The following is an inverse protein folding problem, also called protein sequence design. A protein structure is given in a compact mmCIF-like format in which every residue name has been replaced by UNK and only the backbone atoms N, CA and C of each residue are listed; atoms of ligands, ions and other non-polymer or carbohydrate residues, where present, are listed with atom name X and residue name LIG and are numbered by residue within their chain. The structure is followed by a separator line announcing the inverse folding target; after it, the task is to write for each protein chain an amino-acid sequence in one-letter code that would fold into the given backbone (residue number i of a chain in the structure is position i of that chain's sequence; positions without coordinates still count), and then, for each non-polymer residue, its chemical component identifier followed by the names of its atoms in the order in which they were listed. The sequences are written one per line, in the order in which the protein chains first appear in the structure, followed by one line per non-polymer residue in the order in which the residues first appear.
data_IF_610779743761
#
_entry.id   IF_610779743761
#
_cell.length_a   1.000
_cell.length_b   1.000
_cell.length_c   1.000
_cell.angle_alpha   90.00
_cell.angle_beta   90.00
_cell.angle_gamma   90.00
#
_symmetry.space_group_name_H-M   'P 1'
#
loop_
_entity.id
_entity.type
_entity.pdbx_description
1 polymer ?
#
# COMPACT_ATOMS: atom_id res chain seq x y z
N UNK A 1 -18.95 -31.11 -11.87
CA UNK A 1 -18.66 -30.79 -10.14
C UNK A 1 -17.94 -32.15 -9.91
N UNK A 2 -17.23 -31.95 -8.84
CA UNK A 2 -16.52 -33.25 -8.49
C UNK A 2 -17.56 -33.80 -7.53
N UNK A 3 -17.53 -34.68 -7.34
CA UNK A 3 -18.46 -35.63 -6.24
C UNK A 3 -16.83 -36.61 -5.60
N UNK A 4 -17.18 -36.90 -4.23
CA UNK A 4 -16.47 -37.86 -3.44
C UNK A 4 -16.91 -38.79 -2.36
N UNK A 5 -17.32 -39.90 -2.73
CA UNK A 5 -18.24 -40.48 -1.58
C UNK A 5 -17.51 -41.06 -0.47
N UNK A 6 -18.14 -41.91 0.74
CA UNK A 6 -17.42 -42.65 1.41
C UNK A 6 -16.12 -42.43 2.44
N UNK A 7 -16.06 -41.12 2.52
CA UNK A 7 -15.34 -40.87 3.65
C UNK A 7 -15.39 -40.87 5.39
N UNK A 8 -14.84 -41.73 5.73
CA UNK A 8 -15.26 -42.00 7.11
C UNK A 8 -15.15 -40.86 8.14
N UNK A 9 -15.28 -40.25 8.71
CA UNK A 9 -14.64 -39.51 9.67
C UNK A 9 -15.15 -40.22 11.25
N UNK A 10 -14.01 -40.36 12.16
CA UNK A 10 -14.06 -41.38 13.54
C UNK A 10 -14.68 -40.39 14.60
N UNK A 11 -15.27 -41.13 15.14
CA UNK A 11 -15.98 -40.12 16.47
C UNK A 11 -14.55 -39.25 17.12
N UNK A 12 -15.06 -37.81 17.48
CA UNK A 12 -13.81 -36.77 17.53
C UNK A 12 -12.13 -36.22 16.59
N UNK A 13 -13.30 -36.70 15.60
CA UNK A 13 -12.35 -37.04 14.55
C UNK A 13 -12.21 -35.84 13.75
N UNK A 14 -11.39 -35.34 12.80
CA UNK A 14 -11.45 -34.11 11.41
C UNK A 14 -11.11 -34.24 10.50
N UNK A 15 -11.33 -34.19 9.06
CA UNK A 15 -10.94 -34.25 7.55
C UNK A 15 -10.66 -32.82 7.21
N UNK A 16 -9.58 -32.60 6.76
CA UNK A 16 -9.27 -31.54 6.49
C UNK A 16 -9.84 -31.11 4.37
N UNK A 17 -10.34 -30.58 3.74
CA UNK A 17 -10.81 -30.17 2.52
C UNK A 17 -9.99 -29.40 2.14
N UNK A 18 -9.22 -29.16 0.82
CA UNK A 18 -8.85 -28.35 0.19
C UNK A 18 -9.75 -28.01 -1.43
N UNK A 19 -9.87 -26.91 -1.14
CA UNK A 19 -10.68 -26.30 -2.43
C UNK A 19 -10.05 -25.40 -3.65
N UNK A 20 -9.59 -25.86 -4.56
CA UNK A 20 -8.91 -25.14 -5.54
C UNK A 20 -9.82 -24.30 -6.77
N UNK A 21 -9.98 -23.33 -7.03
CA UNK A 21 -10.31 -22.61 -8.24
C UNK A 21 -9.52 -21.84 -8.99
N UNK A 22 -9.79 -22.15 -10.42
CA UNK A 22 -9.76 -21.59 -11.32
C UNK A 22 -10.74 -20.60 -12.15
N UNK A 23 -10.56 -19.41 -12.04
CA UNK A 23 -11.59 -18.73 -12.52
C UNK A 23 -11.58 -18.80 -14.53
N UNK A 24 -12.19 -19.26 -14.86
CA UNK A 24 -12.22 -18.79 -16.40
C UNK A 24 -12.15 -17.52 -16.93
N UNK A 25 -12.09 -17.37 -17.93
CA UNK A 25 -11.39 -16.20 -18.52
C UNK A 25 -13.07 -15.29 -18.75
N UNK A 26 -12.90 -13.65 -18.57
CA UNK A 26 -14.32 -13.20 -18.21
C UNK A 26 -14.44 -12.03 -19.22
N UNK A 27 -13.51 -11.62 -19.29
CA UNK A 27 -12.63 -10.17 -19.54
C UNK A 27 -13.83 -8.97 -18.87
N UNK A 28 -13.36 -9.24 -17.38
CA UNK A 28 -14.11 -8.07 -16.42
C UNK A 28 -12.63 -7.53 -16.05
N UNK A 29 -12.78 -6.11 -16.69
CA UNK A 29 -11.79 -4.95 -15.40
C UNK A 29 -12.01 -4.89 -14.82
N UNK A 30 -13.40 -5.17 -13.90
CA UNK A 30 -14.32 -5.17 -12.47
C UNK A 30 -14.41 -6.29 -11.48
N UNK A 31 -13.80 -6.45 -10.10
CA UNK A 31 -13.92 -7.54 -9.82
C UNK A 31 -15.49 -8.01 -9.81
N UNK A 32 -15.72 -9.25 -10.54
CA UNK A 32 -17.03 -9.92 -10.29
C UNK A 32 -16.88 -11.06 -9.42
N UNK A 33 -18.06 -11.36 -8.73
CA UNK A 33 -17.80 -12.18 -7.34
C UNK A 33 -18.51 -13.42 -7.91
N UNK A 34 -18.03 -14.65 -7.72
CA UNK A 34 -18.22 -15.95 -8.38
C UNK A 34 -18.67 -16.64 -6.84
N UNK A 35 -19.75 -17.07 -7.13
CA UNK A 35 -20.25 -17.84 -5.67
C UNK A 35 -20.45 -19.42 -6.23
N UNK A 36 -19.99 -20.27 -5.45
CA UNK A 36 -20.14 -22.07 -5.54
C UNK A 36 -20.61 -22.31 -3.72
N UNK A 37 -20.87 -23.71 -3.80
CA UNK A 37 -20.92 -24.25 -2.97
C UNK A 37 -20.56 -25.95 -2.55
N UNK A 38 -19.64 -26.08 -1.45
CA UNK A 38 -19.10 -27.05 -1.09
C UNK A 38 -20.26 -27.74 -0.33
N UNK A 39 -20.59 -28.85 -0.60
CA UNK A 39 -22.00 -29.59 0.59
C UNK A 39 -21.25 -30.77 0.55
N UNK A 40 -21.94 -31.14 2.17
CA UNK A 40 -21.94 -32.44 3.18
C UNK A 40 -22.93 -32.91 3.41
N UNK A 41 -22.52 -34.28 2.33
CA UNK A 41 -24.03 -35.22 2.78
C UNK A 41 -23.68 -36.15 3.66
N UNK A 42 -24.32 -36.36 4.81
CA UNK A 42 -23.82 -37.07 6.16
C UNK A 42 -24.78 -38.29 5.81
N UNK A 43 -24.52 -39.66 6.53
CA UNK A 43 -25.21 -40.70 6.28
C UNK A 43 -26.23 -40.69 6.35
N UNK A 44 -26.70 -40.13 7.50
CA UNK A 44 -28.11 -39.52 8.28
C UNK A 44 -28.85 -38.60 7.33
N UNK A 45 -28.44 -38.29 6.06
CA UNK A 45 -29.22 -37.69 5.50
C UNK A 45 -29.25 -36.13 5.28
N UNK A 46 -28.82 -35.64 6.69
CA UNK A 46 -28.18 -34.23 6.80
C UNK A 46 -27.31 -33.94 5.66
N UNK A 47 -27.53 -32.37 5.01
CA UNK A 47 -26.62 -32.01 4.17
C UNK A 47 -26.56 -30.32 4.81
N UNK A 48 -25.00 -30.54 5.24
CA UNK A 48 -24.09 -29.45 5.45
C UNK A 48 -23.79 -28.30 4.15
N UNK A 49 -23.36 -26.96 4.61
CA UNK A 49 -23.07 -26.36 3.65
C UNK A 49 -22.40 -25.13 3.82
N UNK A 50 -20.63 -25.46 2.87
CA UNK A 50 -19.95 -24.16 3.20
C UNK A 50 -20.22 -23.48 1.65
N UNK A 51 -20.46 -22.29 1.81
CA UNK A 51 -20.55 -21.04 0.84
C UNK A 51 -19.19 -20.96 0.29
N UNK A 52 -18.65 -20.86 -0.85
CA UNK A 52 -17.62 -20.58 -1.62
C UNK A 52 -17.59 -19.01 -1.99
N UNK A 53 -16.68 -18.15 -1.93
CA UNK A 53 -16.64 -16.91 -2.55
C UNK A 53 -15.30 -16.35 -3.11
N UNK A 54 -15.30 -16.08 -4.43
CA UNK A 54 -14.17 -15.54 -5.21
C UNK A 54 -14.68 -14.64 -5.92
N UNK A 55 -13.39 -13.47 -6.02
CA UNK A 55 -13.60 -12.23 -6.74
C UNK A 55 -12.74 -12.51 -8.29
N UNK A 56 -13.40 -12.74 -9.21
CA UNK A 56 -12.37 -12.66 -10.66
C UNK A 56 -12.33 -11.79 -11.39
N UNK A 57 -11.33 -11.39 -12.22
CA UNK A 57 -11.11 -10.33 -13.31
C UNK A 57 -10.05 -10.42 -14.06
N UNK A 58 -10.11 -9.81 -15.13
CA UNK A 58 -9.24 -10.36 -16.35
C UNK A 58 -7.96 -8.39 -15.89
N UNK A 59 -7.25 -9.13 -15.22
CA UNK A 59 -5.94 -7.90 -14.67
C UNK A 59 -5.10 -8.67 -16.03
N UNK A 60 -4.03 -7.99 -16.28
CA UNK A 60 -2.62 -8.05 -16.55
C UNK A 60 -1.38 -7.96 -15.46
N UNK A 61 -1.20 -9.74 -15.25
CA UNK A 61 -0.38 -10.19 -13.88
C UNK A 61 1.02 -9.67 -14.70
N UNK A 62 1.80 -9.13 -14.09
CA UNK A 62 3.24 -8.82 -14.27
C UNK A 62 3.62 -9.25 -12.66
N UNK A 63 5.14 -10.47 -12.89
CA UNK A 63 5.69 -10.93 -11.83
C UNK A 63 6.69 -10.07 -11.44
N UNK A 64 7.52 -9.03 -12.38
CA UNK A 64 8.31 -8.28 -11.73
C UNK A 64 8.57 -6.79 -13.30
N UNK A 65 8.98 -5.85 -12.89
CA UNK A 65 9.26 -5.51 -14.13
C UNK A 65 10.35 -4.34 -13.77
N UNK A 66 11.67 -4.09 -14.74
CA UNK A 66 12.42 -3.23 -14.34
C UNK A 66 11.75 -1.55 -15.64
N UNK A 67 11.58 -0.22 -15.08
CA UNK A 67 11.62 0.72 -16.66
C UNK A 67 12.94 0.94 -16.21
N UNK A 68 13.64 1.12 -17.66
CA UNK A 68 15.30 1.68 -17.82
C UNK A 68 14.76 2.87 -19.02
N UNK A 69 13.84 3.01 -19.75
CA UNK A 69 13.71 3.91 -20.05
C UNK A 69 12.55 5.13 -19.48
N UNK A 70 12.16 6.34 -19.98
CA UNK A 70 10.87 7.21 -19.39
C UNK A 70 9.82 6.70 -20.22
N UNK A 71 8.69 6.14 -19.48
CA UNK A 71 7.50 5.01 -19.62
C UNK A 71 6.32 5.62 -18.69
N UNK A 72 5.35 5.66 -19.83
CA UNK A 72 3.86 5.89 -18.90
C UNK A 72 3.22 5.01 -18.95
N UNK A 73 3.08 4.55 -17.54
CA UNK A 73 2.06 2.85 -17.49
C UNK A 73 0.85 3.25 -18.03
N UNK A 74 0.44 2.44 -18.99
CA UNK A 74 -0.74 2.40 -19.24
C UNK A 74 -1.01 0.77 -19.49
N UNK A 75 -2.48 0.02 -19.52
CA UNK A 75 -2.91 -0.43 -19.25
C UNK A 75 -4.66 -0.20 -20.26
N UNK A 76 -5.11 -1.23 -20.43
CA UNK A 76 -6.61 -1.53 -20.86
C UNK A 76 -7.28 -2.41 -20.07
N UNK A 77 -6.22 -3.16 -19.11
CA UNK A 77 -6.40 -3.94 -17.97
C UNK A 77 -6.19 -3.21 -16.48
N UNK A 78 -6.72 -3.79 -15.28
CA UNK A 78 -6.02 -3.58 -14.04
C UNK A 78 -4.51 -4.19 -14.40
N UNK A 79 -3.91 -3.38 -13.48
CA UNK A 79 -2.34 -3.61 -13.54
C UNK A 79 -1.92 -4.35 -12.26
N UNK A 80 -1.55 -5.75 -12.27
CA UNK A 80 -1.43 -6.21 -11.08
C UNK A 80 0.34 -6.64 -11.27
N UNK A 81 1.48 -5.68 -10.39
CA UNK A 81 2.76 -6.80 -9.86
C UNK A 81 2.54 -7.79 -9.00
N UNK A 82 3.15 -8.93 -9.80
CA UNK A 82 3.01 -10.06 -8.23
C UNK A 82 4.72 -9.57 -7.54
N UNK A 83 5.68 -8.93 -8.18
CA UNK A 83 6.82 -8.91 -8.15
C UNK A 83 7.28 -7.22 -8.09
N UNK A 84 8.45 -7.08 -7.74
CA UNK A 84 9.34 -5.64 -6.91
C UNK A 84 8.73 -4.96 -8.97
N UNK A 85 8.05 -3.87 -8.67
CA UNK A 85 8.21 -2.92 -9.92
C UNK A 85 9.50 -1.78 -9.74
N UNK A 86 10.42 -2.20 -10.36
CA UNK A 86 11.56 -1.02 -9.94
C UNK A 86 12.39 -0.10 -11.40
N UNK A 87 12.05 1.02 -11.03
CA UNK A 87 12.67 2.61 -12.00
C UNK A 87 13.81 2.32 -12.02
N UNK A 88 14.36 2.29 -13.11
CA UNK A 88 15.86 2.35 -13.07
C UNK A 88 16.84 3.89 -13.21
N UNK A 89 18.10 3.78 -12.22
CA UNK A 89 18.20 5.54 -12.89
C UNK A 89 18.14 5.88 -13.50
N UNK A 90 18.14 7.36 -13.78
CA UNK A 90 17.79 8.14 -15.24
C UNK A 90 16.50 7.69 -15.71
N UNK A 91 15.74 7.08 -15.27
CA UNK A 91 14.25 6.58 -15.76
C UNK A 91 13.46 7.53 -15.09
N UNK A 92 12.23 7.44 -15.99
CA UNK A 92 11.10 8.18 -15.09
C UNK A 92 9.64 7.45 -15.67
N UNK A 93 9.25 7.29 -14.44
CA UNK A 93 8.00 6.07 -14.48
C UNK A 93 6.94 7.38 -14.19
N UNK A 94 5.85 7.62 -15.30
CA UNK A 94 4.88 8.47 -15.25
C UNK A 94 3.50 7.54 -14.89
N UNK A 95 2.91 7.49 -13.89
CA UNK A 95 1.27 6.88 -13.98
C UNK A 95 0.07 7.81 -14.09
N UNK A 96 -0.35 7.93 -14.90
CA UNK A 96 -1.65 9.23 -15.34
C UNK A 96 -2.80 9.02 -14.45
N UNK A 97 -3.73 9.90 -14.61
CA UNK A 97 -4.38 10.30 -13.52
C UNK A 97 -5.34 8.87 -14.06
N UNK A 98 -6.61 8.45 -12.64
CA UNK A 98 -7.26 7.16 -13.04
C UNK A 98 -6.38 5.86 -12.76
N UNK A 99 -5.06 5.95 -12.31
CA UNK A 99 -5.03 4.55 -12.66
C UNK A 99 -4.65 3.98 -11.05
N UNK A 100 -5.38 2.94 -11.24
CA UNK A 100 -5.07 1.86 -9.94
C UNK A 100 -4.09 0.98 -10.67
N UNK A 101 -3.00 0.87 -9.62
CA UNK A 101 -1.97 0.19 -9.24
C UNK A 101 -2.09 -1.33 -8.54
N UNK A 102 -2.06 -2.50 -8.60
CA UNK A 102 -2.31 -3.47 -7.67
C UNK A 102 -1.04 -4.24 -7.48
N UNK A 103 -0.68 -4.29 -6.38
CA UNK A 103 1.08 -5.20 -5.80
C UNK A 103 0.29 -6.13 -5.16
N UNK A 104 1.25 -7.33 -5.07
CA UNK A 104 0.95 -8.91 -4.32
C UNK A 104 1.89 -8.30 -3.32
N UNK A 105 1.84 -9.27 -2.08
CA UNK A 105 1.83 -9.14 -0.85
C UNK A 105 3.85 -8.66 -0.60
N UNK A 106 4.04 -9.40 -1.83
CA UNK A 106 5.78 -9.09 -1.83
C UNK A 106 5.96 -8.24 -2.85
N UNK A 107 5.31 -7.36 -3.75
CA UNK A 107 6.05 -6.13 -4.67
C UNK A 107 6.04 -5.24 -3.76
N UNK A 108 7.09 -4.34 -4.00
CA UNK A 108 7.28 -3.36 -4.03
C UNK A 108 7.25 -2.35 -5.26
N UNK A 109 7.27 -1.03 -4.79
CA UNK A 109 7.82 -0.04 -6.15
C UNK A 109 9.15 0.62 -5.73
N UNK A 110 10.26 0.40 -5.94
CA UNK A 110 11.43 0.62 -6.45
C UNK A 110 12.48 1.79 -6.55
N UNK A 111 12.24 3.00 -6.53
CA UNK A 111 12.26 4.20 -7.19
C UNK A 111 14.06 4.23 -6.93
N UNK A 112 14.92 3.88 -8.27
CA UNK A 112 16.20 4.72 -8.30
C UNK A 112 16.53 6.01 -9.14
N UNK A 113 15.42 5.92 -10.74
CA UNK A 113 14.92 6.79 -11.20
C UNK A 113 14.28 8.17 -10.58
N UNK A 114 13.25 8.19 -11.21
CA UNK A 114 12.15 8.99 -11.19
C UNK A 114 10.30 8.64 -10.94
N UNK A 115 9.77 9.22 -10.15
CA UNK A 115 8.63 8.41 -9.91
C UNK A 115 7.31 9.95 -10.49
N UNK A 116 6.74 9.75 -11.05
CA UNK A 116 5.68 10.74 -11.40
C UNK A 116 3.89 10.12 -11.47
N UNK A 117 3.23 10.98 -10.09
CA UNK A 117 1.96 10.32 -10.23
C UNK A 117 1.73 11.54 -10.64
N UNK A 118 0.45 11.16 -11.52
CA UNK A 118 -0.43 12.56 -12.21
C UNK A 118 -1.60 12.33 -12.01
N UNK A 119 -2.29 12.18 -10.61
CA UNK A 119 -3.65 12.19 -10.52
C UNK A 119 -4.21 13.89 -10.42
N UNK A 120 -5.80 13.56 -10.55
CA UNK A 120 -6.86 14.38 -10.25
C UNK A 120 -7.35 14.48 -9.46
N UNK A 121 -8.23 15.47 -8.79
CA UNK A 121 -9.71 15.58 -7.94
C UNK A 121 -10.44 14.26 -8.05
N UNK A 122 -10.63 14.70 -9.48
CA UNK A 122 -12.15 13.78 -9.64
C UNK A 122 -11.19 11.92 -10.18
N UNK A 123 -9.93 12.18 -10.44
CA UNK A 123 -9.07 10.98 -10.84
C UNK A 123 -7.69 10.71 -10.61
N UNK A 124 -8.36 10.17 -8.97
CA UNK A 124 -6.73 9.87 -7.94
C UNK A 124 -5.96 9.00 -8.88
N UNK A 125 -4.70 8.91 -8.70
CA UNK A 125 -3.76 7.46 -8.76
C UNK A 125 -3.95 6.70 -7.37
N UNK A 126 -4.18 5.54 -7.85
CA UNK A 126 -3.88 4.58 -6.28
C UNK A 126 -3.04 3.47 -6.66
N UNK A 127 -2.36 3.22 -5.68
CA UNK A 127 -1.26 2.63 -5.36
C UNK A 127 -1.25 1.77 -4.07
N UNK A 128 -2.23 0.55 -4.51
CA UNK A 128 -2.66 -0.73 -3.17
C UNK A 128 -2.41 -2.45 -3.16
N UNK A 129 -2.80 -2.65 -2.04
CA UNK A 129 -2.96 -4.47 -2.17
C UNK A 129 -3.92 -4.65 -3.48
N UNK A 130 -3.47 -6.11 -3.85
CA UNK A 130 -4.40 -6.82 -4.82
C UNK A 130 -5.33 -7.39 -4.20
N UNK A 131 -5.46 -7.91 -2.77
CA UNK A 131 -6.98 -8.49 -2.22
C UNK A 131 -8.32 -7.42 -2.67
N UNK A 132 -8.83 -7.47 -2.83
CA UNK A 132 -10.58 -7.44 -3.08
C UNK A 132 -11.40 -7.81 -1.99
N UNK A 133 -11.10 -8.96 -1.55
CA UNK A 133 -12.01 -9.39 -0.65
C UNK A 133 -12.20 -9.01 0.88
N UNK A 134 -12.58 -9.63 1.57
CA UNK A 134 -12.85 -8.96 2.83
C UNK A 134 -12.49 -10.02 3.98
N UNK A 135 -11.94 -9.57 4.94
CA UNK A 135 -11.19 -10.07 6.16
C UNK A 135 -12.49 -10.33 6.82
N UNK A 136 -13.23 -9.42 7.29
CA UNK A 136 -14.74 -9.92 7.98
C UNK A 136 -15.73 -8.50 7.22
N UNK A 137 -17.13 -9.27 7.27
CA UNK A 137 -18.00 -8.44 6.60
C UNK A 137 -18.08 -6.61 6.77
N UNK A 138 -17.67 -6.58 7.62
CA UNK A 138 -17.10 -5.37 7.56
C UNK A 138 -15.76 -4.51 7.77
N UNK A 139 -14.61 -5.33 7.06
CA UNK A 139 -13.35 -5.19 6.97
C UNK A 139 -12.95 -5.42 5.77
N UNK A 140 -13.02 -4.68 4.68
CA UNK A 140 -12.21 -4.64 3.26
C UNK A 140 -10.66 -5.14 3.64
N UNK A 141 -9.94 -5.60 3.17
CA UNK A 141 -8.32 -5.99 2.89
C UNK A 141 -7.97 -4.59 2.21
N UNK A 142 -9.15 -3.55 1.93
CA UNK A 142 -8.10 -2.37 1.24
C UNK A 142 -8.08 -1.39 2.14
N UNK A 143 -8.29 -1.75 3.93
CA UNK A 143 -8.35 -1.46 4.82
C UNK A 143 -7.34 -1.72 6.20
N UNK A 144 -6.92 -3.07 5.09
CA UNK A 144 -5.75 -3.98 5.95
C UNK A 144 -4.38 -3.41 5.89
N UNK A 145 -3.65 -3.22 6.61
CA UNK A 145 -2.09 -2.65 6.50
C UNK A 145 -1.36 -4.37 5.88
N UNK A 146 -0.29 -4.34 5.27
CA UNK A 146 1.05 -4.88 5.13
C UNK A 146 0.57 -6.01 4.38
N UNK A 147 -0.24 -5.33 3.39
CA UNK A 147 -0.85 -6.36 1.87
C UNK A 147 -0.01 -5.93 0.62
N UNK A 148 1.09 -5.00 0.60
CA UNK A 148 1.85 -5.03 -0.36
C UNK A 148 3.64 -4.17 0.96
N UNK A 149 4.79 -4.05 -0.20
CA UNK A 149 6.05 -3.09 0.80
C UNK A 149 5.67 -1.79 0.52
N UNK A 150 5.25 -1.21 -0.06
CA UNK A 150 5.07 0.07 -0.30
C UNK A 150 6.23 0.90 -1.75
N UNK A 151 6.40 1.88 -1.37
CA UNK A 151 7.25 2.86 -2.12
C UNK A 151 8.36 3.20 -1.42
N UNK A 152 9.66 2.91 -2.61
CA UNK A 152 11.38 3.35 -1.87
C UNK A 152 11.63 4.29 -2.86
N UNK A 153 12.31 5.64 -2.27
CA UNK A 153 12.90 6.17 -2.93
C UNK A 153 14.61 5.91 -2.92
N UNK A 154 15.15 5.32 -3.59
CA UNK A 154 16.29 5.08 -3.34
C UNK A 154 17.46 6.63 -3.33
N UNK A 155 19.09 6.24 -2.22
CA UNK A 155 19.95 7.57 -2.38
C UNK A 155 19.49 8.32 -3.08
N UNK A 156 19.79 7.93 -4.43
CA UNK A 156 19.85 8.71 -5.72
C UNK A 156 18.29 9.03 -6.75
N UNK A 157 17.27 8.90 -5.93
CA UNK A 157 16.25 9.10 -6.70
C UNK A 157 15.51 10.86 -6.24
N UNK A 158 15.43 11.32 -7.45
CA UNK A 158 15.17 12.90 -6.71
C UNK A 158 13.89 13.25 -8.21
N UNK A 159 13.40 14.73 -7.69
CA UNK A 159 12.30 15.06 -7.90
C UNK A 159 11.20 14.36 -8.74
N UNK A 160 10.65 13.60 -7.66
CA UNK A 160 9.92 13.07 -7.27
C UNK A 160 8.24 13.39 -6.86
N UNK A 161 7.26 13.52 -8.03
CA UNK A 161 6.19 14.19 -7.22
C UNK A 161 5.27 13.29 -7.49
N UNK A 162 4.55 13.07 -6.26
CA UNK A 162 2.90 12.12 -6.41
C UNK A 162 1.87 13.37 -6.05
N UNK A 163 1.24 13.28 -7.11
CA UNK A 163 -0.23 14.45 -6.77
C UNK A 163 -1.61 13.80 -7.02
N UNK A 164 -2.63 14.19 -6.49
CA UNK A 164 -3.61 12.95 -5.97
C UNK A 164 -3.42 11.59 -6.15
N UNK A 165 -2.80 11.24 -5.11
CA UNK A 165 -2.01 10.23 -5.35
C UNK A 165 -2.71 9.60 -3.86
N UNK A 166 -3.17 8.48 -3.81
CA UNK A 166 -4.03 7.36 -2.43
C UNK A 166 -2.55 6.03 -2.71
N UNK A 167 -1.69 6.12 -1.71
CA UNK A 167 -0.57 4.94 -1.06
C UNK A 167 -1.71 4.33 0.15
N UNK A 168 -2.02 2.88 0.20
CA UNK A 168 -2.57 2.30 1.72
C UNK A 168 -2.45 0.33 1.58
N UNK A 169 -2.32 0.36 2.85
CA UNK A 169 -2.52 -0.90 2.69
C UNK A 169 -1.29 -1.85 2.85
N UNK A 170 -0.39 -0.69 2.99
CA UNK A 170 1.75 -1.42 2.79
C UNK A 170 1.82 -1.96 4.04
N UNK A 171 3.26 -2.20 4.06
CA UNK A 171 3.84 -2.06 5.02
C UNK A 171 4.24 -0.79 5.28
N UNK A 172 4.84 -0.31 4.70
CA UNK A 172 5.72 1.04 4.62
C UNK A 172 5.07 1.78 3.37
N UNK A 173 4.52 3.13 3.84
CA UNK A 173 3.69 3.81 2.74
C UNK A 173 4.71 4.53 1.93
N UNK A 174 5.14 5.11 2.49
CA UNK A 174 7.22 5.75 1.67
C UNK A 174 7.99 5.84 2.27
N UNK A 175 8.85 5.09 2.22
CA UNK A 175 10.36 5.28 2.68
C UNK A 175 11.67 5.81 1.37
N UNK A 176 12.09 7.04 2.38
CA UNK A 176 13.28 7.95 1.33
C UNK A 176 14.50 7.66 2.02
N UNK A 177 15.19 7.14 1.29
CA UNK A 177 16.60 6.75 1.58
C UNK A 177 17.36 8.43 1.69
N UNK A 178 18.47 7.93 2.78
CA UNK A 178 19.56 9.18 2.77
C UNK A 178 20.05 9.82 2.08
N UNK A 179 19.53 10.62 1.23
CA UNK A 179 19.87 11.14 0.01
C UNK A 179 20.62 12.94 0.76
N UNK A 180 20.92 13.82 -0.56
CA UNK A 180 21.81 15.31 0.46
C UNK A 180 19.86 16.17 -0.28
N UNK A 181 20.01 17.28 1.03
CA UNK A 181 19.20 17.61 1.23
C UNK A 181 19.13 18.95 -0.11
N UNK A 182 19.89 19.16 -0.71
CA UNK A 182 20.06 20.36 -2.11
C UNK A 182 19.05 20.17 -2.77
N UNK A 183 18.72 19.18 -3.18
CA UNK A 183 17.72 18.81 -4.14
C UNK A 183 16.27 18.12 -3.72
N UNK A 184 15.52 18.40 -4.15
CA UNK A 184 14.16 18.11 -3.58
C UNK A 184 13.99 16.92 -3.80
N UNK A 185 13.89 15.67 -2.67
CA UNK A 185 13.38 14.61 -3.04
C UNK A 185 12.23 13.71 -3.52
N UNK A 186 11.47 14.66 -3.04
CA UNK A 186 9.98 13.68 -2.85
C UNK A 186 8.90 15.44 -2.61
N UNK A 187 8.30 15.96 -3.84
CA UNK A 187 6.82 16.69 -3.55
C UNK A 187 5.66 15.77 -3.53
N UNK A 188 4.63 16.03 -2.35
CA UNK A 188 3.52 15.16 -1.81
C UNK A 188 2.52 16.16 -2.19
N UNK A 189 1.53 16.28 -2.83
CA UNK A 189 0.50 17.14 -3.06
C UNK A 189 -0.95 16.64 -3.18
N UNK A 190 -2.23 17.28 -2.56
CA UNK A 190 -3.45 16.51 -2.31
C UNK A 190 -3.61 15.15 -2.72
N UNK A 191 -2.65 14.35 -1.60
CA UNK A 191 -2.55 13.06 -1.44
C UNK A 191 -2.77 12.64 -0.59
N UNK A 192 -2.89 11.13 -0.57
CA UNK A 192 -3.16 10.40 1.48
C UNK A 192 -2.59 8.91 1.16
N UNK A 193 -1.57 9.23 2.25
CA UNK A 193 -0.75 7.80 2.56
C UNK A 193 -1.82 7.30 4.00
N UNK A 194 -2.23 6.31 4.12
CA UNK A 194 -2.79 5.68 5.19
C UNK A 194 -2.93 4.20 5.29
N UNK A 195 -2.88 3.43 7.16
CA UNK A 195 -3.16 2.13 6.62
C UNK A 195 -2.30 1.11 6.46
N UNK A 196 -0.65 2.13 7.24
CA UNK A 196 0.28 0.78 6.91
C UNK A 196 0.82 0.50 8.24
N UNK A 197 1.63 -0.60 7.67
CA UNK A 197 1.96 -1.75 9.22
C UNK A 197 2.97 -1.03 9.36
N UNK A 198 3.76 -0.31 9.01
CA UNK A 198 5.12 0.53 9.33
C UNK A 198 4.81 1.98 9.42
N UNK A 199 5.61 2.44 8.92
CA UNK A 199 5.82 4.39 8.89
C UNK A 199 4.76 4.64 7.12
N UNK A 200 3.85 5.92 7.44
CA UNK A 200 3.30 6.12 6.46
C UNK A 200 4.70 6.60 5.73
N UNK A 201 5.30 7.65 6.43
CA UNK A 201 6.45 8.62 5.57
C UNK A 201 7.78 8.33 6.47
N UNK A 202 8.25 8.04 5.83
CA UNK A 202 9.96 8.01 6.85
C UNK A 202 10.88 8.68 5.60
N UNK A 203 11.72 9.85 6.21
CA UNK A 203 12.77 10.41 5.52
C UNK A 203 13.55 10.64 6.46
N UNK A 204 15.14 10.52 5.78
CA UNK A 204 16.41 10.28 6.50
C UNK A 204 17.27 11.63 5.35
N UNK A 205 17.75 12.73 5.83
CA UNK A 205 18.30 13.86 5.35
C UNK A 205 17.84 14.05 3.71
N UNK A 206 16.90 14.14 3.92
CA UNK A 206 16.00 14.50 2.48
C UNK A 206 15.06 15.88 2.49
N UNK A 207 15.33 16.37 1.31
CA UNK A 207 14.32 17.26 1.19
C UNK A 207 13.17 16.93 0.43
N UNK A 208 11.89 17.27 1.31
CA UNK A 208 10.90 16.91 1.50
C UNK A 208 9.42 18.18 1.48
N UNK A 209 8.72 18.13 0.45
CA UNK A 209 8.11 19.18 0.22
C UNK A 209 6.47 18.30 0.59
N UNK A 210 5.64 18.98 1.36
CA UNK A 210 4.29 18.10 1.42
C UNK A 210 3.18 19.08 1.85
N UNK A 211 1.57 19.06 0.97
CA UNK A 211 0.68 20.07 1.09
C UNK A 211 -0.53 19.16 0.46
N UNK A 212 -1.37 20.01 1.65
CA UNK A 212 -2.46 19.56 1.32
C UNK A 212 -2.69 17.83 1.53
N UNK A 213 -2.00 17.43 2.08
CA UNK A 213 -1.63 16.08 2.17
C UNK A 213 -1.88 15.10 3.48
N UNK A 214 -2.76 14.15 3.44
CA UNK A 214 -3.15 13.44 4.94
C UNK A 214 -2.28 12.26 5.15
N UNK A 215 -1.62 11.77 6.58
CA UNK A 215 -0.88 10.69 6.85
C UNK A 215 -1.91 10.34 7.98
N UNK A 216 -1.90 8.81 7.73
CA UNK A 216 -2.79 8.60 8.99
C UNK A 216 -2.82 7.11 8.84
N UNK A 217 -2.98 6.79 10.12
CA UNK A 217 -3.76 4.93 10.70
C UNK A 217 -2.42 4.18 10.29
N UNK A 218 -1.40 4.09 10.90
CA UNK A 218 -0.49 3.76 10.25
C UNK A 218 0.83 2.78 11.76
N UNK A 219 0.78 2.07 11.71
CA UNK A 219 1.31 1.25 13.18
C UNK A 219 2.62 1.78 13.69
N UNK A 220 3.92 2.09 12.87
CA UNK A 220 4.74 3.44 13.58
C UNK A 220 4.22 4.77 13.23
N UNK A 221 5.02 5.84 13.02
CA UNK A 221 5.05 6.82 12.92
C UNK A 221 4.10 7.40 11.95
N UNK A 222 3.41 7.86 11.49
CA UNK A 222 2.21 8.31 10.22
C UNK A 222 3.27 9.59 9.42
N UNK A 223 4.05 10.31 9.84
CA UNK A 223 5.30 10.68 9.11
C UNK A 223 6.36 10.97 10.06
N UNK A 224 7.62 10.42 9.95
CA UNK A 224 8.92 10.58 10.28
C UNK A 224 10.10 11.22 9.64
N UNK A 225 10.75 12.20 10.32
CA UNK A 225 11.80 13.18 9.59
C UNK A 225 13.09 12.69 10.49
N UNK A 226 14.24 12.64 9.93
CA UNK A 226 15.51 12.37 10.76
C UNK A 226 16.69 13.87 9.60
N UNK A 227 16.96 14.52 9.86
CA UNK A 227 17.32 15.65 9.57
C UNK A 227 16.85 16.10 8.00
N UNK A 228 17.79 16.97 7.66
CA UNK A 228 17.21 17.30 6.10
C UNK A 228 16.56 18.63 5.75
N UNK A 229 16.04 18.84 4.75
CA UNK A 229 14.77 20.25 4.80
C UNK A 229 13.44 19.80 4.44
N UNK A 230 12.91 20.55 5.12
CA UNK A 230 10.75 19.48 5.13
C UNK A 230 10.19 20.97 5.28
N UNK A 231 9.05 20.94 4.47
CA UNK A 231 8.33 21.42 4.37
C UNK A 231 6.72 21.13 4.19
N UNK A 232 5.51 21.00 4.95
CA UNK A 232 5.17 20.60 5.59
C UNK A 232 3.57 22.10 5.48
N UNK A 233 2.64 21.75 4.59
CA UNK A 233 1.21 23.01 4.93
C UNK A 233 0.39 22.37 4.34
N UNK A 234 -1.03 22.61 4.84
CA UNK A 234 -2.04 22.36 4.68
C UNK A 234 -2.27 20.84 5.30
N UNK A 235 -1.09 20.13 6.19
CA UNK A 235 -1.32 18.81 6.14
C UNK A 235 -2.08 17.87 7.40
N UNK A 236 -2.36 16.99 7.47
CA UNK A 236 -3.33 15.99 8.41
C UNK A 236 -2.51 14.92 9.02
N UNK A 237 -2.10 15.05 9.78
CA UNK A 237 -1.41 13.90 10.42
C UNK A 237 -2.42 13.09 11.87
N UNK A 238 -2.89 11.98 11.46
CA UNK A 238 -3.79 11.53 12.30
C UNK A 238 -3.53 10.19 12.80
N UNK A 239 -3.18 9.63 13.44
CA UNK A 239 -2.59 8.42 14.68
C UNK A 239 -3.47 7.77 14.96
N UNK A 240 -4.52 6.81 14.53
CA UNK A 240 -5.92 6.13 14.73
C UNK A 240 -5.77 4.63 14.48
N UNK A 241 -4.50 4.48 14.28
CA UNK A 241 -4.18 2.85 13.73
C UNK A 241 -5.39 1.83 14.81
N UNK A 242 -6.10 1.49 14.05
CA UNK A 242 -7.10 0.48 15.07
C UNK A 242 -6.53 -1.12 15.54
N UNK A 243 -5.49 -1.97 14.99
CA UNK A 243 -4.96 -3.17 15.08
C UNK A 243 -4.31 -3.22 16.44
N UNK A 244 -3.66 -1.85 16.65
CA UNK A 244 -2.28 -2.11 17.87
C UNK A 244 -2.66 -0.78 18.65
N UNK A 245 -2.15 -1.21 20.26
CA UNK A 245 -2.41 0.21 21.05
C UNK A 245 -0.86 0.36 20.91
N UNK A 246 0.00 -0.38 20.38
CA UNK A 246 1.38 0.33 20.79
C UNK A 246 1.61 0.53 19.60
N UNK A 247 0.91 1.79 18.70
CA UNK A 247 1.68 3.24 17.53
C UNK A 247 2.83 3.80 18.10
N UNK A 248 2.69 4.46 16.83
CA UNK A 248 3.93 5.43 16.90
C UNK A 248 3.22 6.78 16.87
N UNK A 249 3.97 8.01 16.68
CA UNK A 249 3.58 9.32 16.44
C UNK A 249 2.66 9.73 15.50
N UNK A 250 1.96 10.45 15.09
CA UNK A 250 1.30 11.23 13.98
C UNK A 250 2.41 11.78 13.51
N UNK A 251 3.26 12.67 13.83
CA UNK A 251 4.66 13.46 13.32
C UNK A 251 5.61 13.08 14.61
N UNK A 252 6.67 12.61 13.93
CA UNK A 252 8.06 12.79 14.38
C UNK A 252 8.90 13.40 13.74
N UNK A 253 9.66 14.32 14.31
CA UNK A 253 11.36 14.57 13.75
C UNK A 253 12.93 14.90 14.51
N UNK A 254 13.42 14.44 14.12
CA UNK A 254 14.95 14.87 14.63
C UNK A 254 15.87 14.56 14.04
N UNK A 255 17.05 14.71 14.97
CA UNK A 255 18.70 14.13 14.38
C UNK A 255 19.35 13.51 14.36
N UNK A 256 19.03 12.64 14.70
CA UNK A 256 19.54 11.02 14.85
C UNK A 256 19.36 10.35 14.56
N UNK A 257 19.50 9.47 14.30
CA UNK A 257 19.23 7.78 13.96
C UNK A 257 20.29 6.40 14.02
N UNK A 258 20.36 5.56 14.29
CA UNK A 258 20.81 4.42 14.40
C UNK A 258 22.65 5.09 14.83
N UNK A 259 22.47 6.07 15.71
CA UNK A 259 24.11 6.13 16.12
C UNK A 259 24.78 7.47 15.22
N UNK A 260 23.95 7.91 14.03
CA UNK A 260 24.16 8.59 13.37
C UNK A 260 23.68 10.18 13.06
N UNK A 261 24.09 11.17 13.15
CA UNK A 261 23.56 12.55 13.08
C UNK A 261 23.33 13.59 11.77
N UNK A 262 22.38 13.55 11.51
CA UNK A 262 21.92 14.18 10.39
C UNK A 262 21.09 15.72 10.30
N UNK A 263 21.87 16.66 10.53
CA UNK A 263 21.51 18.06 10.73
C UNK A 263 20.17 18.21 10.19
N UNK A 264 18.74 18.69 11.37
CA UNK A 264 17.40 18.93 10.59
C UNK A 264 18.13 20.66 10.61
N UNK A 265 17.98 20.70 8.76
CA UNK A 265 18.52 22.20 8.39
C UNK A 265 17.15 23.00 8.54
N UNK A 266 16.22 22.71 7.98
CA UNK A 266 14.65 23.63 8.13
C UNK A 266 13.25 22.36 8.04
N UNK A 267 13.04 22.66 9.44
CA UNK A 267 11.59 22.39 9.64
C UNK A 267 10.44 22.89 9.82
N UNK A 268 9.33 23.32 8.93
CA UNK A 268 8.14 24.09 8.58
C UNK A 268 7.16 23.44 8.62
N UNK A 269 5.94 23.70 9.25
CA UNK A 269 4.36 22.84 9.43
C UNK A 269 3.89 24.17 10.23
N UNK A 270 2.84 24.17 8.87
CA UNK A 270 2.09 25.33 8.32
C UNK A 270 0.58 24.66 8.20
N UNK A 271 0.18 25.64 8.86
CA UNK A 271 -1.68 25.40 8.68
C UNK A 271 -2.07 23.76 8.86
N UNK A 272 -1.35 23.03 9.27
CA UNK A 272 -1.61 21.35 9.74
C UNK A 272 -1.96 21.11 11.33
N UNK A 273 -2.99 19.88 11.15
CA UNK A 273 -3.02 19.46 12.14
C UNK A 273 -2.69 18.17 12.34
N UNK A 274 -2.10 18.02 13.39
CA UNK A 274 -1.78 16.76 14.52
C UNK A 274 -2.62 16.17 15.16
N UNK A 275 -2.99 14.99 14.96
CA UNK A 275 -3.86 14.34 16.08
C UNK A 275 -3.75 12.97 16.36
N UNK A 276 -4.40 12.25 17.18
CA UNK A 276 -4.14 10.73 17.55
C UNK A 276 -4.55 10.78 19.22
N UNK A 277 -4.42 9.23 19.30
CA UNK A 277 -5.12 8.33 20.55
C UNK A 277 -4.03 9.47 21.81
N UNK A 278 -2.72 9.41 21.45
CA UNK A 278 -1.54 9.34 22.52
C UNK A 278 -0.97 10.76 22.43
N UNK A 279 0.94 10.36 22.54
CA UNK A 279 2.03 11.29 21.93
C UNK A 279 1.98 11.57 20.57
N UNK A 280 1.29 12.21 20.09
CA UNK A 280 0.81 12.45 18.75
C UNK A 280 2.00 13.31 17.74
N UNK A 281 3.09 13.95 18.73
CA UNK A 281 3.91 14.54 18.57
C UNK A 281 5.61 14.37 19.18
N UNK A 282 6.39 13.71 18.30
CA UNK A 282 7.75 13.38 18.99
C UNK A 282 8.97 14.51 18.42
N UNK A 283 9.61 14.62 19.31
CA UNK A 283 11.20 15.83 18.76
C UNK A 283 12.37 15.10 19.68
#
# INVERSE_FOLDING_TARGET
GYQVGDLEVRNKDSIQVFVEMTSPFNNATTPQEIVDNLLFTLESGVQQKVNLRVYSWDAELIKGRKITTNTTLSSTKPIVFQDTLKVEAGAILTIPAGTTVYFSQKAALDVYGTLRCEGTADNPVVLRGDRLDKMFKYLPYDRVSGQWQGVRFHKDSYDNVLTHTDIHSTYNGILCDTATATRTKLTLANSTIHNCQGYGLQAINCKIVAYNTQFSNTLMDCAAFVGGEVSLTHCTFAQFYPFDSNRGAALSFGNHINNKDYPLQTFHVVNSLVTGYADDLLM
#
